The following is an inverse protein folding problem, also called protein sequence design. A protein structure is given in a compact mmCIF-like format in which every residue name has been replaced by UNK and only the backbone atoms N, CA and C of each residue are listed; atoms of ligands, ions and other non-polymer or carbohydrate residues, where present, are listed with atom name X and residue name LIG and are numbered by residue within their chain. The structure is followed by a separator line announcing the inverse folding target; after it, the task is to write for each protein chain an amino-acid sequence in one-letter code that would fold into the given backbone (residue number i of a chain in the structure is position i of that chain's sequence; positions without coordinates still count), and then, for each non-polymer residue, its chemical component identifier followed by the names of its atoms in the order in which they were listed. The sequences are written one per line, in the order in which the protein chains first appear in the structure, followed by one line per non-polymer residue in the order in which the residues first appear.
data_IF_037712980610
#
_entry.id   IF_037712980610
#
_cell.length_a   1.000
_cell.length_b   1.000
_cell.length_c   1.000
_cell.angle_alpha   90.00
_cell.angle_beta   90.00
_cell.angle_gamma   90.00
#
_symmetry.space_group_name_H-M   'P 1'
#
loop_
_entity.id
_entity.type
_entity.pdbx_description
1 polymer ?
#
# COMPACT_ATOMS: atom_id res chain seq x y z
N UNK A 1 -30.08 54.75 -8.28
CA UNK A 1 -29.49 54.70 -7.45
C UNK A 1 -29.72 53.10 -7.42
N UNK A 2 -30.91 52.63 -7.72
CA UNK A 2 -31.05 51.18 -7.16
C UNK A 2 -30.64 50.30 -8.31
N UNK A 3 -30.03 50.73 -9.93
CA UNK A 3 -29.20 50.32 -10.30
C UNK A 3 -28.06 49.89 -10.35
N UNK A 4 -27.47 50.79 -9.76
CA UNK A 4 -25.54 50.82 -9.04
C UNK A 4 -25.80 50.43 -7.88
N UNK A 5 -26.77 49.71 -7.46
CA UNK A 5 -26.76 49.04 -5.69
C UNK A 5 -26.99 47.30 -6.80
N UNK A 6 -27.53 47.17 -7.97
CA UNK A 6 -27.96 45.84 -8.43
C UNK A 6 -26.45 45.65 -9.32
N UNK A 7 -25.71 46.62 -9.54
CA UNK A 7 -24.40 46.25 -10.08
C UNK A 7 -23.38 45.36 -9.17
N UNK A 8 -23.27 46.43 -8.54
CA UNK A 8 -22.27 46.03 -7.38
C UNK A 8 -22.41 44.62 -6.66
N UNK A 9 -23.65 44.66 -6.52
CA UNK A 9 -24.19 43.00 -5.70
C UNK A 9 -23.82 41.81 -7.07
N UNK A 10 -24.07 41.68 -8.31
CA UNK A 10 -23.40 40.92 -9.40
C UNK A 10 -22.21 41.00 -9.37
N UNK A 11 -21.46 42.20 -8.99
CA UNK A 11 -19.98 42.09 -9.12
C UNK A 11 -19.45 41.41 -7.77
N UNK A 12 -19.84 41.22 -6.63
CA UNK A 12 -19.79 40.52 -5.78
C UNK A 12 -20.04 38.91 -5.94
N UNK A 13 -21.21 38.69 -6.43
CA UNK A 13 -21.54 37.14 -7.06
C UNK A 13 -20.43 36.84 -7.66
N UNK A 14 -20.46 37.46 -8.54
CA UNK A 14 -19.70 37.02 -9.63
C UNK A 14 -18.12 36.85 -8.76
N UNK A 15 -17.60 37.50 -8.25
CA UNK A 15 -16.04 37.35 -7.29
C UNK A 15 -15.95 36.38 -6.87
N UNK A 16 -17.05 36.27 -5.35
CA UNK A 16 -17.03 34.69 -4.68
C UNK A 16 -17.36 33.67 -5.59
N UNK A 17 -18.15 33.30 -6.93
CA UNK A 17 -18.36 32.44 -7.90
C UNK A 17 -16.82 31.76 -8.05
N UNK A 18 -15.97 32.82 -8.56
CA UNK A 18 -14.00 32.68 -9.53
C UNK A 18 -13.98 32.36 -8.25
N UNK A 19 -13.50 33.02 -6.98
CA UNK A 19 -13.19 32.25 -5.48
C UNK A 19 -13.15 30.40 -5.58
N UNK A 20 -14.54 30.48 -5.24
CA UNK A 20 -15.11 28.95 -5.08
C UNK A 20 -14.50 27.91 -6.23
N UNK A 21 -14.91 28.09 -7.03
CA UNK A 21 -14.32 27.23 -8.60
C UNK A 21 -12.45 27.27 -8.55
N UNK A 22 -11.65 28.88 -8.34
CA UNK A 22 -10.26 28.42 -8.03
C UNK A 22 -10.21 26.86 -6.84
N UNK A 23 -10.68 27.73 -5.74
CA UNK A 23 -10.40 26.61 -4.78
C UNK A 23 -11.16 24.91 -5.09
N UNK A 24 -12.10 25.14 -5.57
CA UNK A 24 -12.88 23.85 -5.92
C UNK A 24 -11.64 22.65 -6.84
N UNK A 25 -11.22 23.30 -7.89
CA UNK A 25 -9.86 23.09 -9.06
C UNK A 25 -8.71 22.49 -7.71
N UNK A 26 -8.22 23.71 -6.81
CA UNK A 26 -6.94 23.04 -6.34
C UNK A 26 -7.16 22.43 -5.56
N UNK A 27 -8.78 21.95 -5.06
CA UNK A 27 -8.67 21.05 -3.95
C UNK A 27 -9.19 19.37 -4.51
N UNK A 28 -9.41 19.65 -6.19
CA UNK A 28 -9.61 18.05 -6.85
C UNK A 28 -8.03 18.00 -7.56
N UNK A 29 -7.00 19.31 -7.47
CA UNK A 29 -5.64 18.31 -7.93
C UNK A 29 -4.84 18.03 -6.84
N UNK A 30 -5.21 18.52 -5.59
CA UNK A 30 -4.37 17.85 -4.10
C UNK A 30 -4.93 16.55 -3.91
N UNK A 31 -6.17 16.35 -4.05
CA UNK A 31 -7.24 15.13 -3.65
C UNK A 31 -6.73 14.07 -5.15
N UNK A 32 -6.55 14.29 -6.28
CA UNK A 32 -6.15 13.53 -6.94
C UNK A 32 -4.60 13.16 -6.74
N UNK A 33 -3.72 14.33 -6.50
CA UNK A 33 -2.62 13.27 -6.10
C UNK A 33 -2.36 12.54 -4.68
N UNK A 34 -3.23 12.78 -4.02
CA UNK A 34 -3.10 11.54 -2.75
C UNK A 34 -3.81 10.61 -2.87
N UNK A 35 -5.33 10.52 -4.08
CA UNK A 35 -5.70 9.29 -4.20
C UNK A 35 -4.54 8.66 -5.45
N UNK A 36 -3.71 9.25 -6.58
CA UNK A 36 -2.53 8.78 -7.11
C UNK A 36 -1.32 7.87 -6.33
N UNK A 37 -1.12 8.38 -5.07
CA UNK A 37 -0.30 8.25 -4.11
C UNK A 37 -0.87 7.11 -3.35
N UNK A 38 -2.34 6.67 -2.89
CA UNK A 38 -2.73 5.78 -2.67
C UNK A 38 -2.62 4.51 -3.43
N UNK A 39 -2.68 4.71 -4.69
CA UNK A 39 -2.78 3.47 -5.63
C UNK A 39 -1.58 2.44 -6.21
N UNK A 40 -0.15 3.98 -5.82
CA UNK A 40 0.83 3.29 -6.20
C UNK A 40 1.31 2.52 -4.93
N UNK A 41 0.74 2.83 -3.43
CA UNK A 41 1.27 2.41 -2.66
C UNK A 41 0.87 1.28 -2.64
N UNK A 42 -0.67 1.23 -2.90
CA UNK A 42 -1.39 0.14 -2.82
C UNK A 42 -0.67 -1.15 -3.92
N UNK A 43 -0.22 -0.54 -4.90
CA UNK A 43 0.57 -1.69 -5.95
C UNK A 43 1.80 -2.36 -5.38
N UNK A 44 2.43 -1.48 -4.45
CA UNK A 44 3.84 -1.73 -3.66
C UNK A 44 3.71 -2.62 -2.43
N UNK A 45 2.40 -2.29 -1.84
CA UNK A 45 2.38 -3.29 -0.30
C UNK A 45 1.84 -4.64 -1.53
N UNK A 46 1.34 -4.52 -2.30
CA UNK A 46 0.70 -6.11 -3.20
C UNK A 46 2.64 -6.90 -3.82
N UNK A 47 3.13 -5.64 -4.59
CA UNK A 47 4.22 -6.75 -4.60
C UNK A 47 4.98 -6.98 -3.78
N UNK A 48 4.94 -6.52 -2.60
CA UNK A 48 5.70 -6.78 -1.27
C UNK A 48 4.77 -7.98 -0.46
N UNK A 49 4.03 -8.47 -0.84
CA UNK A 49 2.94 -9.49 -0.31
C UNK A 49 2.93 -10.68 -1.48
N UNK A 50 3.19 -10.65 -2.80
CA UNK A 50 3.57 -11.50 -3.65
C UNK A 50 5.00 -12.31 -3.20
N UNK A 51 6.32 -10.98 -2.86
CA UNK A 51 7.53 -11.27 -2.73
C UNK A 51 7.83 -11.98 -1.36
N UNK A 52 6.87 -11.65 -0.40
CA UNK A 52 6.61 -12.89 0.89
C UNK A 52 6.16 -14.02 0.77
N UNK A 53 5.25 -14.10 -0.19
CA UNK A 53 4.65 -15.57 -0.25
C UNK A 53 5.69 -16.26 -1.12
N UNK A 54 6.42 -15.66 -2.13
CA UNK A 54 7.57 -16.36 -2.96
C UNK A 54 8.57 -16.56 -1.89
N UNK A 55 8.51 -16.19 -0.92
CA UNK A 55 9.81 -16.44 0.56
C UNK A 55 9.27 -17.60 1.37
N UNK A 56 7.77 -17.46 1.35
CA UNK A 56 7.45 -18.45 2.02
C UNK A 56 7.56 -20.06 1.53
N UNK A 57 7.21 -20.17 0.18
CA UNK A 57 7.18 -21.22 -0.61
C UNK A 57 8.08 -21.93 -0.35
N UNK A 58 9.49 -21.45 -0.41
CA UNK A 58 10.66 -21.64 -0.63
C UNK A 58 11.07 -22.03 0.86
N UNK A 59 10.53 -21.36 1.87
CA UNK A 59 10.86 -21.88 2.92
C UNK A 59 10.43 -23.36 3.23
N UNK A 60 8.95 -23.14 2.96
CA UNK A 60 8.36 -24.63 2.52
C UNK A 60 9.26 -25.81 2.22
N UNK A 61 9.35 -25.48 0.79
CA UNK A 61 10.17 -26.50 0.19
C UNK A 61 11.38 -26.84 0.67
N UNK A 62 12.56 -26.14 1.43
CA UNK A 62 13.74 -26.75 2.00
C UNK A 62 13.40 -27.24 3.31
N UNK A 63 12.42 -26.66 3.87
CA UNK A 63 11.62 -27.48 4.95
C UNK A 63 11.15 -29.03 5.15
N UNK A 64 10.54 -29.51 4.08
CA UNK A 64 9.84 -30.49 3.66
C UNK A 64 10.97 -31.41 2.81
N UNK A 65 12.25 -30.61 2.55
CA UNK A 65 13.56 -31.21 1.99
C UNK A 65 13.98 -31.95 3.26
N UNK A 66 14.46 -30.96 4.46
CA UNK A 66 14.85 -31.74 5.25
C UNK A 66 13.84 -32.33 6.12
N UNK A 67 12.98 -32.88 6.04
CA UNK A 67 11.75 -33.53 6.71
C UNK A 67 11.94 -34.94 5.81
N UNK A 68 12.27 -35.05 4.37
CA UNK A 68 12.58 -36.07 3.49
C UNK A 68 13.77 -36.80 3.64
N UNK A 69 15.03 -36.18 4.62
CA UNK A 69 16.04 -36.78 4.66
C UNK A 69 17.04 -36.97 5.92
N UNK A 70 15.24 -36.81 6.90
CA UNK A 70 15.51 -37.26 8.13
C UNK A 70 14.73 -38.48 7.66
N UNK A 71 13.94 -38.87 6.83
CA UNK A 71 12.75 -40.12 6.38
C UNK A 71 14.17 -40.86 6.23
N UNK A 72 15.10 -40.89 5.56
CA UNK A 72 15.96 -41.26 4.89
C UNK A 72 16.86 -41.82 5.40
N UNK A 73 17.18 -40.85 6.45
CA UNK A 73 18.39 -41.31 7.47
C UNK A 73 18.43 -42.21 8.64
N UNK A 74 16.71 -42.58 9.08
CA UNK A 74 16.63 -43.54 9.99
C UNK A 74 17.11 -45.14 9.33
N UNK A 75 17.07 -45.35 7.74
CA UNK A 75 17.66 -46.70 7.21
C UNK A 75 18.64 -46.66 6.39
N UNK A 76 19.64 -45.53 6.75
CA UNK A 76 21.11 -45.25 6.00
C UNK A 76 22.11 -45.90 6.98
N UNK A 77 23.46 -46.36 6.04
CA UNK A 77 24.57 -46.63 6.69
C UNK A 77 24.86 -45.56 7.36
N UNK A 78 25.85 -45.38 8.26
CA UNK A 78 26.71 -44.69 9.10
C UNK A 78 27.29 -43.38 8.58
N UNK A 79 27.52 -43.78 7.09
CA UNK A 79 28.80 -42.94 6.54
C UNK A 79 27.19 -41.60 5.74
N UNK A 80 26.32 -42.41 5.28
CA UNK A 80 25.13 -41.86 4.31
C UNK A 80 24.33 -40.86 5.47
N UNK A 81 24.66 -41.83 6.67
CA UNK A 81 23.55 -40.99 7.90
C UNK A 81 24.19 -39.62 7.75
N UNK A 82 25.51 -39.50 8.18
CA UNK A 82 26.23 -38.25 8.21
C UNK A 82 25.81 -37.00 6.87
N UNK A 83 25.93 -37.33 5.91
CA UNK A 83 25.55 -36.99 4.99
C UNK A 83 24.30 -36.31 4.99
N UNK A 84 23.70 -37.20 4.86
CA UNK A 84 22.01 -36.83 5.38
C UNK A 84 21.99 -35.54 6.65
N UNK A 85 22.18 -35.64 7.64
CA UNK A 85 22.83 -34.70 9.01
C UNK A 85 22.81 -32.90 8.61
N UNK A 86 24.33 -33.59 7.82
CA UNK A 86 24.85 -32.46 7.08
C UNK A 86 23.99 -31.53 6.38
N UNK A 87 23.15 -32.14 5.44
CA UNK A 87 21.98 -31.32 4.46
C UNK A 87 20.51 -30.77 5.17
N UNK A 88 20.29 -31.56 6.05
CA UNK A 88 19.19 -31.19 6.95
C UNK A 88 19.90 -29.76 7.60
N UNK A 89 21.19 -30.04 8.26
CA UNK A 89 21.72 -28.63 9.04
C UNK A 89 21.40 -27.48 8.08
N UNK A 90 22.10 -27.90 6.91
CA UNK A 90 21.89 -26.87 5.54
C UNK A 90 20.57 -26.15 5.12
N UNK A 91 19.76 -27.21 5.38
CA UNK A 91 18.13 -26.51 5.16
C UNK A 91 17.70 -25.99 6.05
N UNK A 92 17.47 -26.33 7.01
CA UNK A 92 17.01 -25.43 8.43
C UNK A 92 17.86 -24.27 8.41
N UNK A 93 19.04 -24.11 7.84
CA UNK A 93 19.40 -22.37 8.55
C UNK A 93 18.73 -21.99 6.94
N UNK A 94 19.05 -22.58 6.04
CA UNK A 94 18.15 -22.08 4.36
C UNK A 94 16.56 -21.26 4.99
N UNK A 95 16.06 -22.31 6.01
CA UNK A 95 14.38 -21.92 6.32
C UNK A 95 14.55 -21.00 7.23
N UNK A 96 15.66 -20.71 8.10
CA UNK A 96 15.50 -20.19 9.60
C UNK A 96 16.53 -18.26 8.48
N UNK A 97 16.63 -18.76 7.53
CA UNK A 97 16.62 -17.19 6.64
C UNK A 97 15.72 -16.81 6.05
N UNK A 98 15.11 -17.40 5.03
CA UNK A 98 13.71 -17.14 4.53
C UNK A 98 12.85 -16.64 5.70
N UNK A 99 12.83 -17.05 6.67
CA UNK A 99 11.95 -16.41 7.61
C UNK A 99 12.32 -15.18 8.03
N UNK A 100 13.79 -15.07 8.54
CA UNK A 100 14.20 -13.67 8.89
C UNK A 100 13.80 -12.84 7.20
N UNK A 101 14.00 -13.12 6.23
CA UNK A 101 13.69 -12.06 5.00
C UNK A 101 12.31 -11.74 5.32
N UNK A 102 11.19 -12.91 5.01
CA UNK A 102 9.79 -12.64 5.49
C UNK A 102 9.31 -11.64 6.31
N UNK A 103 9.87 -11.91 7.75
CA UNK A 103 9.58 -10.49 8.56
C UNK A 103 9.95 -9.40 8.15
N UNK A 104 10.89 -8.86 6.92
CA UNK A 104 11.27 -7.47 6.75
C UNK A 104 10.33 -7.19 5.77
N UNK A 105 9.99 -8.09 5.03
CA UNK A 105 9.58 -8.00 3.96
C UNK A 105 7.50 -7.58 3.92
N UNK A 106 7.31 -8.60 5.07
CA UNK A 106 5.99 -8.17 5.89
C UNK A 106 6.02 -6.92 6.50
N UNK A 107 6.76 -6.35 6.99
CA UNK A 107 6.88 -5.21 7.73
C UNK A 107 6.89 -3.86 6.71
N UNK A 108 8.04 -4.04 5.46
CA UNK A 108 7.28 -3.20 4.32
C UNK A 108 6.77 -2.99 3.69
N UNK A 109 5.49 -4.16 3.56
CA UNK A 109 4.32 -4.39 2.93
C UNK A 109 3.16 -3.66 4.01
N UNK A 110 3.46 -3.79 5.15
CA UNK A 110 2.38 -2.88 6.32
C UNK A 110 2.68 -1.55 5.93
N UNK A 111 3.96 -1.30 6.21
CA UNK A 111 4.24 0.32 5.83
C UNK A 111 3.64 0.80 4.44
N UNK A 112 3.87 0.19 3.93
CA UNK A 112 3.13 0.59 2.30
C UNK A 112 1.92 0.52 2.42
N UNK A 113 1.12 -0.51 3.13
CA UNK A 113 -0.51 -0.10 3.14
C UNK A 113 -0.68 0.81 4.42
N UNK A 114 0.17 1.25 5.45
CA UNK A 114 -0.46 2.19 5.73
C UNK A 114 -0.33 3.72 5.28
N UNK A 115 0.79 4.02 4.47
CA UNK A 115 1.16 5.05 3.94
C UNK A 115 -0.06 4.96 3.01
N UNK A 116 -0.73 3.89 2.40
CA UNK A 116 -1.31 4.02 1.21
C UNK A 116 -3.13 4.33 1.70
N UNK A 117 -3.00 3.83 3.47
CA UNK A 117 -4.40 4.18 3.80
C UNK A 117 -4.44 5.58 4.22
N UNK A 118 -3.26 6.42 4.86
CA UNK A 118 -3.37 7.85 5.01
C UNK A 118 -3.49 8.82 3.65
N UNK A 119 -2.78 8.81 2.52
CA UNK A 119 -3.32 8.72 1.28
C UNK A 119 -4.39 9.38 0.66
N UNK A 120 -5.33 7.59 1.16
CA UNK A 120 -6.65 7.33 1.12
C UNK A 120 -7.75 8.60 1.56
N UNK A 121 -7.44 8.23 2.89
CA UNK A 121 -8.12 9.61 4.33
C UNK A 121 -7.93 10.71 3.85
N UNK A 122 -6.73 11.29 3.16
CA UNK A 122 -6.25 12.72 2.68
C UNK A 122 -7.26 13.21 1.43
N UNK A 123 -7.53 12.20 0.45
CA UNK A 123 -7.69 11.98 -0.65
C UNK A 123 -9.33 12.21 -0.75
N UNK A 124 -9.92 11.47 0.38
CA UNK A 124 -11.65 11.49 0.99
C UNK A 124 -11.60 13.18 1.05
N UNK A 125 -10.95 13.59 2.14
CA UNK A 125 -11.34 14.66 3.08
C UNK A 125 -11.14 15.89 1.58
N UNK A 126 -10.45 15.93 0.70
CA UNK A 126 -10.11 16.65 -0.32
C UNK A 126 -11.58 16.51 -1.73
N UNK A 127 -11.97 15.62 -1.24
CA UNK A 127 -12.88 15.34 -2.12
C UNK A 127 -13.95 15.85 -1.80
N UNK A 128 -14.59 15.61 -0.35
CA UNK A 128 -15.61 15.79 0.23
C UNK A 128 -15.84 17.71 0.36
N UNK A 129 -14.45 17.96 0.39
CA UNK A 129 -14.79 19.58 0.35
C UNK A 129 -14.66 20.37 -1.27
N UNK A 130 -14.35 19.56 -2.15
CA UNK A 130 -15.07 19.93 -3.74
C UNK A 130 -16.67 19.29 -3.85
N UNK A 131 -17.47 18.47 -3.11
CA UNK A 131 -18.33 18.75 -3.13
C UNK A 131 -19.43 19.51 -2.25
N UNK A 132 -18.84 19.90 -1.16
CA UNK A 132 -19.32 21.27 -0.50
C UNK A 132 -19.14 22.43 -1.43
N UNK A 133 -17.88 22.55 -2.56
CA UNK A 133 -17.47 23.69 -2.81
C UNK A 133 -18.08 24.02 -3.65
N UNK A 134 -18.87 22.54 -4.92
CA UNK A 134 -19.62 22.78 -6.17
C UNK A 134 -21.09 23.04 -5.40
N UNK A 135 -21.70 22.62 -4.14
CA UNK A 135 -22.72 23.22 -3.81
C UNK A 135 -23.44 24.45 -3.68
N UNK A 136 -21.91 24.96 -2.90
CA UNK A 136 -21.93 26.57 -2.86
C UNK A 136 -22.01 27.31 -4.38
N UNK A 137 -21.45 27.13 -5.36
CA UNK A 137 -21.06 27.52 -6.67
C UNK A 137 -22.98 27.25 -7.53
N UNK A 138 -23.60 26.36 -7.06
CA UNK A 138 -24.79 26.46 -7.89
C UNK A 138 -25.67 27.86 -7.84
N UNK A 139 -25.64 28.24 -8.82
CA UNK A 139 -27.16 29.70 -8.40
C UNK A 139 -28.39 28.84 -8.79
N UNK A 140 -29.05 29.24 -7.81
CA UNK A 140 -30.55 29.03 -7.74
C UNK A 140 -31.37 29.83 -9.06
#
# INVERSE_FOLDING_TARGET
MAEEKKEKWLNYLALSTVILAVCATLSTFKGGGYSTRSLMNQSKASDQWAFYQSKSMKSYMFDMQADNFELQKVNAKSDIALKFQEKIEQYHKKVEQYEKEKAEIKQKAEECEKERDMNKEHANIFGIAVIFLQILYVPY
#
